data_IF_953321606714
#
_entry.id   IF_953321606714
#
_cell.length_a   1.000
_cell.length_b   1.000
_cell.length_c   1.000
_cell.angle_alpha   90.00
_cell.angle_beta   90.00
_cell.angle_gamma   90.00
#
_symmetry.space_group_name_H-M   'P 1'
#
loop_
_entity.id
_entity.type
_entity.pdbx_description
1 polymer ?
#
# COMPACT_ATOMS: atom_id res chain seq x y z
N UNK A 1 -1.81 -36.38 30.02
CA UNK A 1 -2.14 -35.70 29.56
C UNK A 1 -3.60 -35.35 29.74
N UNK A 2 -3.86 -34.34 30.44
CA UNK A 2 -5.23 -33.49 30.71
C UNK A 2 -5.67 -33.23 29.09
N UNK A 3 -7.44 -33.95 29.33
CA UNK A 3 -7.90 -33.54 28.18
C UNK A 3 -8.99 -32.41 29.01
N UNK A 4 -8.74 -31.41 27.94
CA UNK A 4 -9.32 -30.35 28.13
C UNK A 4 -10.75 -30.29 27.78
N UNK A 5 -12.19 -29.92 28.82
CA UNK A 5 -13.45 -30.17 28.51
C UNK A 5 -14.04 -29.09 27.34
N UNK A 6 -14.93 -29.77 26.71
CA UNK A 6 -15.47 -29.39 25.35
C UNK A 6 -15.94 -28.31 25.69
N UNK A 7 -15.99 -27.32 26.87
CA UNK A 7 -16.28 -25.99 27.47
C UNK A 7 -15.30 -25.24 27.48
N UNK A 8 -13.86 -25.13 27.58
CA UNK A 8 -12.69 -24.71 27.56
C UNK A 8 -12.15 -24.82 26.76
N UNK A 9 -12.42 -25.92 25.53
CA UNK A 9 -11.80 -25.45 23.85
C UNK A 9 -12.93 -24.53 23.50
N UNK A 10 -14.27 -24.11 23.17
CA UNK A 10 -15.13 -23.27 22.86
C UNK A 10 -14.91 -21.75 23.74
N UNK A 11 -14.31 -21.77 24.83
CA UNK A 11 -13.90 -20.78 25.54
C UNK A 11 -12.43 -20.13 24.84
N UNK A 12 -11.55 -21.14 24.23
CA UNK A 12 -10.44 -21.09 23.84
C UNK A 12 -10.59 -20.27 22.40
N UNK A 13 -11.27 -21.07 21.68
CA UNK A 13 -11.91 -20.83 20.58
C UNK A 13 -12.68 -19.37 20.40
N UNK A 14 -13.29 -18.78 21.14
CA UNK A 14 -13.88 -17.08 21.30
C UNK A 14 -12.48 -16.51 22.09
N UNK A 15 -11.92 -16.66 22.57
CA UNK A 15 -10.27 -15.69 22.93
C UNK A 15 -9.51 -15.45 21.47
N UNK A 16 -9.20 -16.83 20.53
CA UNK A 16 -8.83 -17.33 19.51
C UNK A 16 -8.70 -16.55 18.35
N UNK A 17 -9.93 -16.15 18.05
CA UNK A 17 -10.16 -15.26 16.70
C UNK A 17 -10.78 -13.84 17.63
N UNK A 18 -9.95 -12.68 17.37
CA UNK A 18 -10.19 -11.86 17.43
C UNK A 18 -11.54 -11.22 17.50
N UNK A 19 -12.46 -10.65 18.05
CA UNK A 19 -14.08 -10.32 18.02
C UNK A 19 -13.80 -9.26 16.90
N UNK A 20 -14.87 -9.67 15.82
CA UNK A 20 -14.94 -8.81 14.85
C UNK A 20 -15.24 -7.61 15.52
N UNK A 21 -16.30 -7.22 16.43
CA UNK A 21 -16.29 -5.70 17.18
C UNK A 21 -14.93 -5.43 17.18
N UNK A 22 -14.02 -5.64 17.94
CA UNK A 22 -12.93 -5.06 18.57
C UNK A 22 -11.64 -4.55 17.37
N UNK A 23 -11.43 -6.10 15.92
CA UNK A 23 -11.21 -5.35 14.95
C UNK A 23 -11.41 -4.18 14.25
N UNK A 24 -12.82 -3.93 14.31
CA UNK A 24 -13.71 -2.76 13.37
C UNK A 24 -13.52 -1.62 14.51
N UNK A 25 -13.15 -1.41 15.51
CA UNK A 25 -13.03 -0.26 16.61
C UNK A 25 -11.69 -0.39 17.21
N UNK A 26 -10.38 -0.92 16.42
CA UNK A 26 -9.12 -0.40 16.27
C UNK A 26 -8.80 0.11 14.90
N UNK A 27 -9.77 -0.25 13.35
CA UNK A 27 -9.34 0.13 12.55
C UNK A 27 -10.63 1.58 12.36
N UNK A 28 -11.07 1.69 13.50
CA UNK A 28 -12.09 2.72 13.82
C UNK A 28 -11.33 4.30 14.04
N UNK A 29 -10.66 3.65 15.43
CA UNK A 29 -9.71 4.53 15.82
C UNK A 29 -8.81 5.18 14.97
N UNK A 30 -7.76 3.68 14.60
CA UNK A 30 -6.69 4.54 13.57
C UNK A 30 -6.98 5.39 12.37
N UNK A 31 -8.67 4.99 11.78
CA UNK A 31 -9.13 5.98 11.06
C UNK A 31 -9.08 7.48 11.19
N UNK A 32 -9.86 7.55 12.40
CA UNK A 32 -9.97 9.13 13.33
C UNK A 32 -8.96 9.69 13.29
N UNK A 33 -7.99 8.82 13.80
CA UNK A 33 -6.22 9.28 13.83
C UNK A 33 -5.93 10.11 12.57
N UNK A 34 -6.23 9.19 11.41
CA UNK A 34 -5.22 9.18 10.35
C UNK A 34 -6.13 10.47 9.89
N UNK A 35 -7.51 10.46 9.95
CA UNK A 35 -8.18 11.87 9.45
C UNK A 35 -7.93 13.39 10.37
N UNK A 36 -7.18 13.18 11.54
CA UNK A 36 -6.87 14.08 12.37
C UNK A 36 -5.32 14.84 11.49
N UNK A 37 -4.79 13.71 10.84
CA UNK A 37 -3.02 14.45 10.60
C UNK A 37 -2.99 15.72 9.76
N UNK A 38 -2.49 16.44 9.81
CA UNK A 38 -1.79 17.80 8.95
C UNK A 38 -1.67 17.67 7.59
N UNK A 39 -2.26 17.78 6.41
CA UNK A 39 -1.90 17.60 5.52
C UNK A 39 -0.90 17.41 5.00
N UNK A 40 0.05 18.49 5.50
CA UNK A 40 1.83 18.35 4.98
C UNK A 40 2.29 16.94 5.29
N UNK A 41 1.92 16.39 6.89
CA UNK A 41 2.57 15.08 6.73
C UNK A 41 1.73 13.93 5.99
N UNK A 42 0.65 13.90 5.74
CA UNK A 42 -0.22 13.10 4.97
C UNK A 42 0.49 13.31 2.96
N UNK A 43 1.00 14.76 2.67
CA UNK A 43 1.28 14.53 1.58
C UNK A 43 2.25 14.29 1.71
N UNK A 44 3.57 14.24 2.39
CA UNK A 44 5.19 14.02 2.32
C UNK A 44 4.72 12.19 2.17
N UNK A 45 4.34 11.55 3.34
CA UNK A 45 3.99 9.86 3.86
C UNK A 45 3.30 9.52 2.06
N UNK A 46 2.15 10.04 1.45
CA UNK A 46 1.88 9.65 0.11
C UNK A 46 2.55 9.83 -1.06
N UNK A 47 3.93 10.19 -0.86
CA UNK A 47 4.44 10.85 -1.97
C UNK A 47 5.64 10.08 -2.06
N UNK A 48 6.00 9.69 -0.52
CA UNK A 48 7.33 8.54 -0.06
C UNK A 48 6.39 7.24 -0.86
N UNK A 49 5.21 7.14 -0.46
CA UNK A 49 4.57 5.72 -1.05
C UNK A 49 4.21 5.59 -2.82
N UNK A 50 4.18 6.69 -3.22
CA UNK A 50 4.06 6.70 -4.80
C UNK A 50 5.44 6.70 -5.51
N UNK A 51 6.89 6.65 -4.74
CA UNK A 51 7.98 7.06 -4.95
C UNK A 51 8.66 5.44 -4.58
N UNK A 52 7.88 5.04 -3.93
CA UNK A 52 8.19 3.17 -3.12
C UNK A 52 7.32 2.89 -4.11
N UNK A 53 6.35 2.68 -4.90
CA UNK A 53 5.76 1.92 -5.75
C UNK A 53 5.99 2.21 -6.97
N UNK A 54 7.18 3.14 -7.26
CA UNK A 54 7.82 3.43 -8.51
C UNK A 54 8.90 1.79 -8.37
N UNK A 55 9.52 1.38 -7.41
CA UNK A 55 10.23 0.05 -7.07
C UNK A 55 9.71 -1.11 -7.43
N UNK A 56 7.99 -1.33 -7.56
CA UNK A 56 7.29 -2.29 -7.92
C UNK A 56 7.67 -2.49 -9.56
N UNK A 57 8.11 -1.36 -10.57
CA UNK A 57 7.93 -1.55 -11.85
C UNK A 57 9.30 -1.37 -11.85
N UNK A 58 10.00 -1.09 -11.62
CA UNK A 58 11.71 -1.39 -11.68
C UNK A 58 12.02 -2.27 -11.67
N UNK A 59 11.81 -2.89 -10.21
CA UNK A 59 12.11 -4.44 -10.07
C UNK A 59 11.78 -5.60 -11.29
N UNK A 60 10.34 -5.43 -11.67
CA UNK A 60 9.86 -6.36 -12.69
C UNK A 60 10.33 -5.92 -13.95
N UNK A 61 10.72 -4.79 -14.22
CA UNK A 61 11.29 -4.51 -15.39
C UNK A 61 12.88 -4.88 -15.51
N UNK A 62 13.84 -4.94 -14.40
CA UNK A 62 15.00 -5.19 -14.06
C UNK A 62 15.13 -6.88 -14.48
N UNK A 63 13.61 -7.57 -13.79
CA UNK A 63 13.56 -9.45 -13.74
C UNK A 63 13.09 -9.44 -15.35
N UNK A 64 12.58 -8.64 -15.84
CA UNK A 64 12.43 -9.05 -17.38
C UNK A 64 13.53 -8.85 -18.17
N UNK A 65 14.54 -8.24 -17.82
CA UNK A 65 15.53 -7.94 -18.85
C UNK A 65 16.89 -8.90 -18.81
N UNK A 66 16.77 -9.31 -17.50
CA UNK A 66 17.48 -10.03 -16.97
C UNK A 66 17.37 -12.07 -17.28
N UNK A 67 16.11 -12.20 -17.06
CA UNK A 67 15.85 -13.13 -16.99
C UNK A 67 15.48 -13.69 -18.12
N UNK A 68 16.08 -15.22 -18.66
CA UNK A 68 15.95 -15.71 -20.27
C UNK A 68 14.80 -15.76 -21.22
N UNK A 69 14.69 -15.60 -22.19
CA UNK A 69 13.55 -15.38 -23.27
C UNK A 69 12.68 -16.98 -22.95
N UNK A 70 12.36 -17.15 -21.61
CA UNK A 70 11.24 -18.32 -21.33
C UNK A 70 9.58 -18.58 -21.48
N UNK A 71 9.13 -19.52 -21.59
CA UNK A 71 7.48 -19.34 -20.77
C UNK A 71 7.31 -19.19 -19.35
N UNK A 72 8.44 -18.83 -18.61
CA UNK A 72 7.72 -18.51 -17.14
C UNK A 72 8.73 -17.24 -17.15
N UNK A 73 8.95 -16.99 -17.53
CA UNK A 73 10.01 -15.14 -17.25
C UNK A 73 8.92 -14.70 -16.87
N UNK A 74 7.36 -14.37 -17.72
CA UNK A 74 6.66 -13.54 -17.16
C UNK A 74 6.12 -13.73 -16.03
N UNK A 75 6.28 -15.08 -15.29
CA UNK A 75 5.30 -15.33 -14.04
C UNK A 75 6.63 -14.90 -12.70
N UNK A 76 8.13 -15.45 -12.99
CA UNK A 76 8.72 -15.32 -12.28
C UNK A 76 9.11 -13.62 -12.04
N UNK A 77 9.37 -13.07 -13.14
CA UNK A 77 9.31 -11.04 -13.42
C UNK A 77 7.97 -10.24 -12.45
N UNK A 78 6.61 -11.02 -12.22
CA UNK A 78 5.26 -10.63 -12.02
C UNK A 78 5.42 -10.37 -10.47
N UNK A 79 6.52 -11.19 -9.83
CA UNK A 79 7.01 -11.50 -8.25
C UNK A 79 7.75 -9.70 -8.06
N UNK A 80 8.07 -9.04 -8.59
CA UNK A 80 8.91 -8.11 -8.99
C UNK A 80 7.85 -6.85 -8.68
N UNK A 81 6.97 -6.38 -9.06
CA UNK A 81 5.68 -6.07 -8.46
C UNK A 81 5.26 -5.73 -7.35
N UNK A 82 5.39 -7.05 -6.36
CA UNK A 82 5.24 -6.92 -5.04
C UNK A 82 6.22 -6.20 -3.79
N UNK A 83 7.53 -5.28 -4.66
CA UNK A 83 8.10 -4.84 -4.07
C UNK A 83 8.25 -3.39 -3.90
N UNK A 84 7.76 -2.75 -4.41
CA UNK A 84 7.11 -1.50 -3.82
C UNK A 84 6.22 -1.44 -3.10
N UNK A 85 4.84 -2.49 -3.07
CA UNK A 85 4.14 -2.66 -1.85
C UNK A 85 4.87 -3.39 -0.62
N UNK A 86 5.76 -4.04 -0.54
CA UNK A 86 6.87 -4.27 0.49
C UNK A 86 7.25 -3.49 0.94
N UNK A 87 8.04 -2.65 0.57
CA UNK A 87 8.24 -0.90 1.16
C UNK A 87 7.16 -0.14 1.58
N UNK A 88 5.93 -0.28 0.77
CA UNK A 88 4.92 0.89 2.09
C UNK A 88 4.82 0.36 2.83
N UNK A 89 4.17 -1.03 3.07
CA UNK A 89 3.67 -1.65 3.96
C UNK A 89 5.11 -1.51 5.08
N UNK A 90 6.13 -1.97 5.13
CA UNK A 90 7.34 -1.87 6.10
C UNK A 90 7.72 -0.24 6.54
N UNK A 91 7.06 0.50 5.38
CA UNK A 91 7.93 1.75 6.10
C UNK A 91 6.43 2.54 6.62
N UNK A 92 5.07 2.20 6.64
CA UNK A 92 3.74 2.41 6.98
C UNK A 92 3.63 3.70 6.22
N UNK A 93 3.86 3.79 4.70
CA UNK A 93 3.25 4.67 4.13
C UNK A 93 2.20 4.84 3.64
N UNK A 94 1.23 6.30 3.52
CA UNK A 94 0.02 6.50 3.24
C UNK A 94 -0.07 6.29 1.20
N UNK A 95 -0.45 4.98 1.19
CA UNK A 95 -1.05 4.59 -0.15
C UNK A 95 -2.81 4.91 0.04
N UNK A 96 -3.31 5.29 -1.39
CA UNK A 96 -4.39 5.77 -1.40
C UNK A 96 -5.14 4.81 -1.43
N UNK A 97 -4.83 3.32 -1.83
CA UNK A 97 -5.66 2.12 -1.92
C UNK A 97 -6.05 1.70 -0.65
N UNK A 98 -4.98 1.68 0.43
CA UNK A 98 -4.93 1.21 1.88
C UNK A 98 -5.88 2.16 2.36
N UNK A 99 -5.76 3.52 2.30
CA UNK A 99 -6.76 4.65 2.84
C UNK A 99 -7.94 4.68 2.87
N UNK A 100 -8.59 3.58 1.97
CA UNK A 100 -9.90 3.65 1.82
C UNK A 100 -10.71 3.28 2.42
N UNK A 101 -10.39 2.19 3.60
CA UNK A 101 -11.00 1.17 4.26
C UNK A 101 -10.37 2.16 5.80
N UNK A 102 -9.72 2.75 6.11
CA UNK A 102 -9.32 3.21 7.84
C UNK A 102 -10.20 4.72 7.15
N UNK A 103 -10.34 5.35 6.28
CA UNK A 103 -11.05 6.48 5.92
C UNK A 103 -12.29 6.44 5.45
N UNK A 104 -13.09 5.39 5.41
CA UNK A 104 -14.76 5.09 5.37
C UNK A 104 -15.25 4.60 6.22
N UNK A 105 -14.28 3.83 7.26
CA UNK A 105 -14.78 3.47 8.83
C UNK A 105 -15.31 4.79 9.29
N UNK A 106 -14.90 5.51 9.88
CA UNK A 106 -15.57 6.36 10.54
C UNK A 106 -16.44 7.45 10.00
N UNK A 107 -16.87 7.83 9.11
CA UNK A 107 -17.67 8.13 8.10
C UNK A 107 -19.26 7.42 7.78
N UNK A 108 -18.83 6.19 8.00
CA UNK A 108 -20.08 5.25 8.16
C UNK A 108 -20.58 5.00 9.67
N UNK A 109 -19.37 5.08 10.26
CA UNK A 109 -19.91 5.57 12.20
C UNK A 109 -20.47 6.91 12.38
N UNK A 110 -19.90 8.08 11.89
CA UNK A 110 -20.22 9.15 12.10
C UNK A 110 -20.59 10.06 10.49
N UNK A 111 -22.02 9.62 10.22
CA UNK A 111 -22.70 10.56 8.89
C UNK A 111 -22.69 12.04 9.33
N UNK A 112 -21.59 12.85 9.42
CA UNK A 112 -20.94 14.37 9.85
C UNK A 112 -20.51 14.88 8.60
N UNK A 113 -20.65 16.20 8.47
CA UNK A 113 -19.88 17.24 7.11
C UNK A 113 -18.68 17.16 7.66
N UNK A 114 -17.89 17.38 8.63
CA UNK A 114 -16.89 17.17 9.26
C UNK A 114 -16.20 16.16 8.69
N UNK A 115 -16.51 14.98 9.12
CA UNK A 115 -16.31 13.72 8.61
C UNK A 115 -15.87 13.70 7.18
N UNK A 116 -17.25 13.62 6.77
CA UNK A 116 -16.87 13.59 5.04
C UNK A 116 -15.90 14.60 4.49
N UNK A 117 -15.80 15.95 5.45
CA UNK A 117 -14.61 16.80 4.48
C UNK A 117 -13.16 16.18 4.83
N UNK A 118 -13.15 15.55 6.07
CA UNK A 118 -11.82 14.88 6.43
C UNK A 118 -11.25 13.87 5.71
N UNK A 119 -12.09 12.65 5.30
CA UNK A 119 -12.45 12.12 4.22
C UNK A 119 -11.69 12.44 2.87
N UNK A 120 -12.73 13.50 1.78
CA UNK A 120 -12.09 13.83 0.96
C UNK A 120 -10.45 14.57 1.26
N UNK A 121 -10.08 15.33 2.48
CA UNK A 121 -9.01 15.76 2.36
C UNK A 121 -8.23 15.05 2.58
N UNK A 122 -8.26 14.02 2.79
CA UNK A 122 -7.27 12.69 2.92
C UNK A 122 -6.85 12.00 1.73
N UNK A 123 -8.63 11.78 1.13
CA UNK A 123 -8.12 10.89 -0.29
C UNK A 123 -7.65 12.14 -1.37
N UNK A 124 -8.26 13.20 -1.24
CA UNK A 124 -7.33 14.34 -2.16
C UNK A 124 -5.81 14.48 -1.89
N UNK A 125 -5.11 14.76 -0.64
CA UNK A 125 -4.37 15.02 -0.49
C UNK A 125 -3.16 13.96 -0.84
N UNK A 126 -3.52 12.10 -0.31
CA UNK A 126 -2.73 11.37 -0.87
C UNK A 126 -2.59 10.98 -1.99
N UNK A 127 -4.08 10.70 -2.82
CA UNK A 127 -3.92 10.44 -4.53
C UNK A 127 -3.01 11.28 -4.74
N UNK A 128 -2.96 12.57 -4.87
CA UNK A 128 -2.43 13.63 -5.60
C UNK A 128 -0.34 13.63 -5.22
N UNK A 129 -0.16 13.38 -4.04
CA UNK A 129 0.79 13.00 -3.47
C UNK A 129 1.48 11.69 -4.16
N UNK A 130 0.90 10.55 -4.10
CA UNK A 130 1.08 9.07 -4.73
C UNK A 130 0.97 9.41 -6.41
N UNK A 131 0.72 10.21 -7.48
CA UNK A 131 0.48 10.17 -8.46
C UNK A 131 1.62 11.02 -8.72
N UNK A 132 1.63 12.21 -7.96
CA UNK A 132 3.06 13.12 -7.85
C UNK A 132 4.56 12.16 -8.08
N UNK A 133 4.39 11.47 -6.74
CA UNK A 133 5.79 10.18 -6.69
C UNK A 133 5.92 9.24 -7.52
N UNK A 134 4.96 9.13 -8.00
CA UNK A 134 5.40 7.66 -9.13
C UNK A 134 5.76 8.60 -10.50
N UNK A 135 4.96 9.65 -10.76
CA UNK A 135 5.29 10.55 -12.16
C UNK A 135 6.95 10.63 -11.49
N UNK A 136 7.46 11.11 -10.83
CA UNK A 136 8.95 11.80 -10.53
C UNK A 136 9.64 10.59 -10.50
N UNK A 137 9.28 9.20 -10.05
CA UNK A 137 9.67 8.53 -10.45
C UNK A 137 10.34 8.05 -11.79
N UNK A 138 8.88 7.89 -12.50
CA UNK A 138 9.03 7.88 -13.75
C UNK A 138 10.11 8.80 -14.19
N UNK A 139 10.28 9.87 -14.22
CA UNK A 139 11.12 10.95 -14.88
C UNK A 139 12.70 10.86 -14.07
N UNK A 140 12.86 10.28 -13.19
CA UNK A 140 13.81 9.93 -12.54
C UNK A 140 14.52 8.78 -13.70
N UNK A 141 13.68 7.67 -13.65
CA UNK A 141 14.45 6.05 -14.38
C UNK A 141 14.43 6.74 -15.45
N UNK A 142 14.15 8.14 -16.60
CA UNK A 142 14.21 8.12 -17.68
C UNK A 142 15.09 8.99 -18.02
N UNK A 143 15.90 9.09 -16.85
CA UNK A 143 16.52 10.18 -16.83
C UNK A 143 18.50 9.48 -17.58
N UNK A 144 19.18 9.89 -18.43
CA UNK A 144 20.01 9.56 -19.69
C UNK A 144 21.39 9.32 -18.62
N UNK A 145 21.44 7.74 -18.89
CA UNK A 145 22.53 7.15 -17.91
C UNK A 145 22.49 6.36 -16.94
N UNK A 146 21.19 6.44 -16.38
CA UNK A 146 20.94 5.76 -14.87
C UNK A 146 20.79 3.94 -14.98
N UNK A 147 20.64 3.73 -16.43
CA UNK A 147 20.35 2.36 -16.56
C UNK A 147 21.65 2.01 -17.78
N UNK A 148 22.18 0.52 -17.52
CA UNK A 148 22.75 -0.23 -18.90
C UNK A 148 21.76 -0.37 -20.01
N UNK A 149 22.22 0.03 -21.21
CA UNK A 149 21.27 -0.35 -22.46
C UNK A 149 20.25 -1.27 -22.19
N UNK A 150 20.69 -2.93 -22.11
CA UNK A 150 19.93 -4.24 -21.86
C UNK A 150 18.75 -3.47 -20.67
N UNK A 151 18.54 -2.79 -19.82
CA UNK A 151 17.56 -2.39 -19.10
C UNK A 151 16.37 -1.65 -19.88
N UNK A 152 16.70 -0.31 -20.70
CA UNK A 152 16.13 0.53 -21.41
C UNK A 152 14.67 -0.32 -22.25
N UNK A 153 15.05 -1.32 -23.38
CA UNK A 153 13.75 -1.68 -23.42
C UNK A 153 12.82 -1.96 -22.93
N UNK A 154 13.15 -3.16 -22.26
CA UNK A 154 12.23 -3.51 -20.86
C UNK A 154 11.30 -2.67 -20.24
N UNK A 155 12.13 -1.38 -19.63
CA UNK A 155 11.45 -0.37 -19.27
C UNK A 155 10.37 0.06 -20.52
N UNK A 156 10.58 0.22 -21.40
CA UNK A 156 9.70 1.17 -22.60
C UNK A 156 8.66 -0.12 -22.97
N UNK A 157 8.92 -1.66 -22.92
CA UNK A 157 8.09 -2.68 -23.12
C UNK A 157 6.86 -2.83 -22.25
N UNK A 158 7.25 -2.27 -20.99
CA UNK A 158 6.71 -2.04 -19.91
C UNK A 158 5.66 -0.88 -19.71
N UNK A 159 6.09 0.29 -20.12
CA UNK A 159 5.55 2.11 -19.72
C UNK A 159 3.85 1.81 -21.25
#
# INVERSE_FOLDING_TARGET
MQHLDDGELRLAERHSVPDAFLIHEIIRHEGEEELARKPGALALSGLAAGLSMGFSFLTQALLTADLPDTPWRHTLASFGYAVGFIIVVLARQQLFTESTLTAILPLITRRDRATLLGVLKLWGVVLTANIAGTWIFAVLVHAPGLFPPAVTPALQEMA
#
